data_IF_954039391671
#
_entry.id   IF_954039391671
#
_cell.length_a   1.000
_cell.length_b   1.000
_cell.length_c   1.000
_cell.angle_alpha   90.00
_cell.angle_beta   90.00
_cell.angle_gamma   90.00
#
_symmetry.space_group_name_H-M   'P 1'
#
loop_
_entity.id
_entity.type
_entity.pdbx_description
1 polymer ?
#
# COMPACT_ATOMS: atom_id res chain seq x y z
N UNK A 1 4.09 5.38 1.20
CA UNK A 1 3.27 5.77 0.41
C UNK A 1 2.28 6.87 0.59
N UNK A 2 2.08 8.06 0.12
CA UNK A 2 0.97 8.78 0.36
C UNK A 2 -0.18 9.05 -0.73
N UNK A 3 -0.83 9.53 -0.36
CA UNK A 3 -2.44 9.61 -1.13
C UNK A 3 -2.72 11.58 -0.86
N UNK A 4 -2.09 12.12 -2.10
CA UNK A 4 -2.12 13.81 -1.61
C UNK A 4 -2.77 14.40 -3.27
N UNK A 5 -3.52 15.22 -2.92
CA UNK A 5 -4.16 15.49 -3.95
C UNK A 5 -4.81 14.98 -5.19
N UNK A 6 -5.31 13.88 -4.78
CA UNK A 6 -5.81 12.44 -5.73
C UNK A 6 -4.96 11.91 -6.37
N UNK A 7 -3.75 11.86 -5.66
CA UNK A 7 -2.70 11.68 -6.30
C UNK A 7 -2.15 10.07 -5.86
N UNK A 8 -1.80 9.06 -5.67
CA UNK A 8 -0.64 8.25 -5.32
C UNK A 8 0.73 8.74 -4.91
N UNK A 9 1.30 8.64 -4.26
CA UNK A 9 2.75 8.86 -4.32
C UNK A 9 3.22 7.60 -3.47
N UNK A 10 4.30 7.07 -4.37
CA UNK A 10 4.87 5.96 -3.88
C UNK A 10 6.53 5.75 -4.13
N UNK A 11 7.49 5.73 -2.74
CA UNK A 11 8.59 5.67 -3.45
C UNK A 11 8.98 4.93 -2.30
N UNK A 12 10.56 4.44 -3.09
CA UNK A 12 11.18 3.72 -2.18
C UNK A 12 11.39 4.55 -1.09
N UNK A 13 12.80 3.74 -0.15
CA UNK A 13 13.42 4.57 0.83
C UNK A 13 14.85 5.21 0.09
N UNK A 14 14.99 5.11 -1.00
CA UNK A 14 16.63 5.94 -1.81
C UNK A 14 15.16 7.43 -2.45
N UNK A 15 13.89 7.19 -2.63
CA UNK A 15 13.40 8.09 -3.34
C UNK A 15 13.11 7.81 -4.97
N UNK A 16 12.97 6.50 -4.99
CA UNK A 16 13.05 6.47 -6.63
C UNK A 16 11.15 5.85 -6.51
N UNK A 17 10.51 6.70 -7.67
CA UNK A 17 9.37 6.12 -7.62
C UNK A 17 9.13 4.71 -8.02
N UNK A 18 7.98 4.38 -7.33
CA UNK A 18 7.44 2.74 -7.70
C UNK A 18 6.35 2.85 -8.43
N UNK A 19 5.34 3.68 -8.27
CA UNK A 19 4.05 3.63 -9.13
C UNK A 19 3.95 2.91 -10.24
N UNK A 20 4.42 3.43 -11.01
CA UNK A 20 4.70 2.88 -12.22
C UNK A 20 4.77 1.21 -12.45
N UNK A 21 4.94 0.59 -11.41
CA UNK A 21 5.53 -0.98 -11.48
C UNK A 21 4.51 -1.71 -10.41
N UNK A 22 3.54 -0.84 -9.77
CA UNK A 22 2.71 -1.17 -9.09
C UNK A 22 1.19 -0.64 -9.09
N UNK A 23 0.33 -1.04 -9.94
CA UNK A 23 -0.68 0.15 -10.55
C UNK A 23 -2.11 -0.04 -9.72
N UNK A 24 -1.91 -1.47 -9.36
CA UNK A 24 -2.97 -1.87 -8.81
C UNK A 24 -3.11 -1.07 -6.81
N UNK A 25 -2.43 -0.64 -6.28
CA UNK A 25 -1.64 0.16 -5.57
C UNK A 25 -2.75 1.52 -5.28
N UNK A 26 -3.09 1.60 -6.41
CA UNK A 26 -3.95 3.28 -6.24
C UNK A 26 -5.41 2.96 -5.95
N UNK A 27 -5.72 1.94 -6.32
CA UNK A 27 -7.56 2.01 -5.95
C UNK A 27 -7.81 1.29 -4.73
N UNK A 28 -6.46 0.61 -3.72
CA UNK A 28 -6.61 0.97 -2.18
C UNK A 28 -5.89 2.36 -1.73
N UNK A 29 -4.95 3.19 -2.10
CA UNK A 29 -4.67 4.13 -1.81
C UNK A 29 -5.67 5.41 -1.90
N UNK A 30 -6.63 5.39 -2.72
CA UNK A 30 -7.87 6.24 -3.04
C UNK A 30 -8.87 6.42 -2.35
N UNK A 31 -8.97 5.15 -1.12
CA UNK A 31 -9.85 5.24 -0.05
C UNK A 31 -9.08 5.91 1.02
N UNK A 32 -7.79 5.93 1.20
CA UNK A 32 -7.54 7.25 2.52
C UNK A 32 -8.19 8.42 2.21
N UNK A 33 -8.49 9.67 3.79
CA UNK A 33 -8.13 10.76 3.48
C UNK A 33 -7.02 11.18 2.36
N UNK A 34 -7.37 12.55 2.27
CA UNK A 34 -6.12 13.55 1.20
C UNK A 34 -5.14 13.96 2.51
N UNK A 35 -4.09 14.26 1.92
CA UNK A 35 -3.16 14.54 2.80
C UNK A 35 -2.49 13.34 3.49
N UNK A 36 -2.83 12.24 3.12
CA UNK A 36 -2.28 10.68 4.10
C UNK A 36 -0.77 10.19 3.71
N UNK A 37 0.13 9.91 4.54
CA UNK A 37 1.05 9.61 4.35
C UNK A 37 1.46 8.56 4.72
N UNK A 38 1.77 6.95 4.84
CA UNK A 38 2.41 5.94 5.45
C UNK A 38 3.58 5.53 5.13
N UNK A 39 3.99 5.21 6.20
CA UNK A 39 5.39 3.83 6.12
C UNK A 39 5.08 2.69 5.82
N UNK A 40 5.63 1.95 5.46
CA UNK A 40 5.61 0.82 4.91
C UNK A 40 6.10 -0.16 3.93
N UNK A 41 5.87 -1.75 3.72
CA UNK A 41 6.74 -2.22 3.11
C UNK A 41 5.64 -2.85 2.07
N UNK A 42 6.41 -3.29 0.85
CA UNK A 42 5.62 -4.06 -0.84
C UNK A 42 6.04 -5.37 -0.45
N UNK A 43 4.86 -6.19 -0.91
CA UNK A 43 5.25 -7.44 -0.11
C UNK A 43 3.75 -8.20 -1.30
N UNK A 44 4.65 -10.01 -2.12
CA UNK A 44 4.12 -10.50 -2.54
C UNK A 44 3.95 -11.67 -1.87
N UNK A 45 2.97 -12.13 -1.91
CA UNK A 45 2.55 -13.81 -1.48
C UNK A 45 2.55 -14.68 -3.14
N UNK A 46 3.47 -15.92 -2.45
CA UNK A 46 3.09 -17.33 -3.25
C UNK A 46 1.81 -17.98 -2.97
N UNK A 47 1.60 -19.01 -3.66
CA UNK A 47 0.40 -19.49 -3.95
C UNK A 47 -0.21 -20.57 -2.28
N UNK A 48 1.53 -20.63 -1.25
CA UNK A 48 1.39 -21.21 -0.24
C UNK A 48 1.31 -20.61 0.78
N UNK A 49 1.05 -19.09 0.43
CA UNK A 49 0.97 -17.72 1.23
C UNK A 49 2.14 -17.77 2.01
N UNK A 50 3.28 -17.31 1.78
CA UNK A 50 4.85 -17.21 1.69
C UNK A 50 5.07 -16.12 1.19
N UNK A 51 6.34 -15.16 1.98
CA UNK A 51 6.77 -14.06 1.15
C UNK A 51 7.44 -14.54 -0.25
N UNK A 52 7.25 -13.58 -1.32
CA UNK A 52 8.04 -14.09 -2.21
C UNK A 52 9.13 -12.64 -2.84
N UNK A 53 10.00 -12.55 -2.09
CA UNK A 53 10.85 -11.67 -2.78
C UNK A 53 10.85 -11.55 -4.47
N UNK A 54 11.47 -12.45 -4.42
CA UNK A 54 11.98 -12.38 -6.06
C UNK A 54 11.28 -12.01 -7.04
N UNK A 55 9.84 -12.18 -6.76
CA UNK A 55 8.98 -12.09 -7.30
C UNK A 55 8.38 -10.22 -7.52
N UNK A 56 8.39 -9.77 -6.02
CA UNK A 56 8.40 -8.26 -6.22
C UNK A 56 9.58 -8.26 -6.75
N UNK A 57 10.73 -8.53 -6.59
CA UNK A 57 11.94 -7.68 -7.43
C UNK A 57 11.39 -7.58 -9.07
N UNK A 58 10.91 -8.81 -9.63
CA UNK A 58 10.28 -8.72 -10.87
C UNK A 58 9.60 -7.67 -11.22
N UNK A 59 8.28 -7.46 -10.37
CA UNK A 59 7.80 -6.58 -10.34
C UNK A 59 7.72 -5.15 -10.73
N UNK A 60 8.90 -5.02 -9.86
CA UNK A 60 9.51 -3.30 -9.43
C UNK A 60 10.27 -2.97 -10.78
N UNK A 61 10.79 -4.17 -11.50
CA UNK A 61 11.88 -4.01 -12.97
C UNK A 61 10.90 -3.60 -14.26
N UNK A 62 9.20 -4.27 -13.77
CA UNK A 62 8.19 -3.55 -15.22
C UNK A 62 7.09 -2.68 -14.73
N UNK A 63 7.36 -1.78 -15.66
CA UNK A 63 6.09 -0.71 -15.80
C UNK A 63 5.16 -1.07 -17.16
N UNK A 64 4.27 0.12 -17.00
CA UNK A 64 2.97 -0.08 -17.62
C UNK A 64 2.50 -1.10 -18.09
N UNK A 65 2.08 -1.39 -19.08
CA UNK A 65 1.50 -2.62 -19.83
C UNK A 65 2.17 -3.78 -19.17
N UNK A 66 3.47 -3.97 -18.78
CA UNK A 66 4.03 -4.99 -18.25
C UNK A 66 3.46 -5.23 -16.90
N UNK A 67 4.00 -4.26 -16.32
CA UNK A 67 3.19 -3.82 -14.60
C UNK A 67 1.63 -4.49 -14.90
N UNK A 68 0.86 -4.11 -15.64
CA UNK A 68 -0.39 -4.32 -15.52
C UNK A 68 -0.52 -6.04 -15.43
N UNK A 69 -0.39 -6.48 -16.45
CA UNK A 69 -0.21 -8.01 -17.02
C UNK A 69 0.39 -8.99 -15.72
N UNK A 70 0.77 -8.57 -14.74
CA UNK A 70 1.20 -9.23 -13.43
C UNK A 70 0.66 -8.94 -12.81
N UNK A 71 0.09 -7.67 -12.26
CA UNK A 71 -1.06 -7.84 -11.64
C UNK A 71 -1.81 -9.13 -10.84
N UNK A 72 -2.44 -9.96 -11.99
CA UNK A 72 -3.39 -10.72 -11.31
C UNK A 72 -2.34 -11.83 -11.00
N UNK A 73 -1.02 -12.65 -11.79
CA UNK A 73 -0.05 -13.30 -11.54
C UNK A 73 0.16 -12.74 -10.05
N UNK A 74 0.72 -12.02 -10.17
CA UNK A 74 1.52 -11.70 -8.75
C UNK A 74 1.38 -9.87 -7.89
N UNK A 75 0.01 -9.97 -7.39
CA UNK A 75 -0.17 -8.94 -6.69
C UNK A 75 0.61 -8.32 -5.90
N UNK A 76 1.09 -7.13 -5.79
CA UNK A 76 1.74 -6.73 -4.58
C UNK A 76 0.84 -5.62 -4.11
N UNK A 77 1.44 -6.17 -2.43
CA UNK A 77 0.54 -5.57 -1.44
C UNK A 77 0.90 -4.84 -0.91
N UNK A 78 0.89 -3.45 -0.20
CA UNK A 78 1.35 -2.66 1.01
C UNK A 78 0.64 -2.69 2.66
N UNK A 79 2.13 -3.06 3.03
CA UNK A 79 1.77 -3.69 4.71
C UNK A 79 2.41 -2.27 4.93
N UNK A 80 1.12 -0.83 5.76
CA UNK A 80 1.78 -0.08 6.42
C UNK A 80 1.94 -0.35 8.14
N UNK A 81 3.00 -0.50 8.20
CA UNK A 81 3.35 0.03 9.64
C UNK A 81 3.39 1.31 10.68
N UNK A 82 3.25 2.33 9.75
CA UNK A 82 3.20 3.23 10.58
C UNK A 82 2.24 4.66 10.03
N UNK A 83 1.24 5.60 10.65
CA UNK A 83 0.99 6.88 10.30
C UNK A 83 1.87 7.94 10.19
N UNK A 84 2.32 8.47 9.17
CA UNK A 84 3.09 9.68 9.14
C UNK A 84 2.12 10.82 8.82
N UNK A 85 1.51 11.08 8.16
CA UNK A 85 0.62 12.06 8.45
C UNK A 85 -1.10 11.83 8.12
N UNK A 86 -1.76 12.24 8.57
CA UNK A 86 -3.74 12.32 7.89
C UNK A 86 -4.45 13.57 8.03
N UNK A 87 -4.77 13.89 6.72
CA UNK A 87 -5.59 15.33 6.90
C UNK A 87 -4.55 16.51 7.05
N UNK A 88 -3.45 16.30 6.56
CA UNK A 88 -2.65 17.07 6.57
C UNK A 88 -1.79 17.22 7.99
N UNK A 89 -2.01 16.40 9.19
CA UNK A 89 -1.68 16.72 10.07
C UNK A 89 -0.45 15.66 10.19
N UNK A 90 0.62 16.39 11.01
CA UNK A 90 1.76 15.18 10.62
C UNK A 90 1.28 14.54 12.25
N UNK A 91 2.25 13.17 11.94
CA UNK A 91 1.86 12.13 13.56
C UNK A 91 2.79 11.81 14.19
N UNK A 92 4.29 12.46 13.40
CA UNK A 92 5.89 11.54 14.18
C UNK A 92 5.94 12.27 15.36
N UNK A 93 5.42 13.27 15.81
CA UNK A 93 5.07 13.45 17.26
C UNK A 93 4.65 12.33 18.14
N UNK A 94 3.49 11.89 17.76
CA UNK A 94 2.34 10.85 18.24
C UNK A 94 3.03 9.71 18.90
N UNK A 95 2.72 8.65 19.62
CA UNK A 95 3.10 7.54 20.43
C UNK A 95 2.91 6.42 19.35
N UNK A 96 3.77 5.55 19.16
CA UNK A 96 3.08 4.34 18.53
C UNK A 96 1.76 3.92 18.87
N UNK A 97 1.08 4.01 19.62
CA UNK A 97 0.15 2.95 19.88
C UNK A 97 -1.39 4.41 19.53
N UNK A 98 -0.62 5.83 19.40
CA UNK A 98 -1.72 6.74 19.03
C UNK A 98 -1.63 7.10 17.45
N UNK A 99 -0.51 6.53 17.06
CA UNK A 99 -0.42 6.38 15.20
C UNK A 99 -0.92 5.22 15.10
N UNK A 100 -0.69 4.32 15.48
CA UNK A 100 -1.42 2.96 14.84
C UNK A 100 -2.82 2.64 14.05
N UNK A 101 -2.36 2.61 12.88
CA UNK A 101 -3.43 2.12 12.42
C UNK A 101 -4.35 0.90 12.55
N UNK A 102 -4.84 1.55 13.64
CA UNK A 102 -5.95 0.19 13.63
C UNK A 102 -6.63 -0.77 12.34
N UNK A 103 -6.40 -1.30 11.66
CA UNK A 103 -7.08 -1.96 10.50
C UNK A 103 -7.96 -2.97 11.21
N UNK A 104 -9.42 -2.72 11.12
CA UNK A 104 -10.54 -3.23 11.83
C UNK A 104 -10.85 -3.99 10.47
N UNK A 105 -10.80 -5.58 10.47
CA UNK A 105 -11.39 -6.31 9.64
C UNK A 105 -13.25 -5.61 9.45
N UNK A 106 -13.95 -5.88 8.54
CA UNK A 106 -15.13 -5.71 7.91
C UNK A 106 -15.86 -7.05 8.74
N UNK A 107 -16.57 -6.63 9.47
CA UNK A 107 -17.44 -8.11 10.39
C UNK A 107 -17.90 -8.43 9.10
N UNK A 108 -18.57 -9.35 8.36
CA UNK A 108 -19.42 -10.65 8.09
C UNK A 108 -20.58 -9.86 8.50
N UNK A 109 -21.44 -9.22 7.58
CA UNK A 109 -23.02 -8.67 8.28
C UNK A 109 -23.78 -10.09 8.63
N UNK A 110 -23.92 -10.41 9.71
CA UNK A 110 -25.31 -11.18 9.89
C UNK A 110 -26.39 -10.74 9.08
N UNK A 111 -26.70 -11.62 8.25
CA UNK A 111 -28.26 -11.68 7.49
C UNK A 111 -29.42 -12.11 8.68
N UNK A 112 -30.30 -11.06 9.16
CA UNK A 112 -31.24 -11.44 9.73
C UNK A 112 -32.33 -11.36 8.15
N UNK A 113 -32.69 -12.81 7.93
CA UNK A 113 -34.07 -13.39 7.38
C UNK A 113 -34.41 -14.91 7.82
#
# INVERSE_FOLDING_TARGET
MAWDAHRLVLRSRKGTDLEPSVPELRSGAAQLPDATALDGELVVWDAAGRLAFERLQGRLQRRGEGATRLVEQWPVHFVAFDLLRTSGTGTTRWTYRAAGLRCRRPRPGRGAD
#
